data_IF_954587981228
#
_entry.id   IF_954587981228
#
_cell.length_a   1.000
_cell.length_b   1.000
_cell.length_c   1.000
_cell.angle_alpha   90.00
_cell.angle_beta   90.00
_cell.angle_gamma   90.00
#
_symmetry.space_group_name_H-M   'P 1'
#
loop_
_entity.id
_entity.type
_entity.pdbx_description
1 polymer ?
#
# COMPACT_ATOMS: atom_id res chain seq x y z
N UNK A 1 16.14 -16.01 14.26
CA UNK A 1 17.17 -16.78 14.82
C UNK A 1 17.80 -15.22 14.36
N UNK A 2 17.98 -13.97 14.95
CA UNK A 2 18.88 -13.62 15.82
C UNK A 2 20.13 -13.35 15.30
N UNK A 3 20.72 -12.24 15.52
CA UNK A 3 21.03 -11.25 16.95
C UNK A 3 20.49 -9.49 16.32
N UNK A 4 20.33 -8.88 17.20
CA UNK A 4 21.04 -7.79 17.53
C UNK A 4 21.29 -7.85 19.06
N UNK A 5 22.09 -7.43 19.46
CA UNK A 5 22.74 -6.56 20.98
C UNK A 5 23.76 -5.98 20.75
N UNK A 6 24.15 -4.94 21.21
CA UNK A 6 25.26 -4.13 22.33
C UNK A 6 24.63 -2.69 22.45
N UNK A 7 24.16 -2.17 23.61
CA UNK A 7 24.71 -1.38 24.32
C UNK A 7 23.93 -0.97 25.91
N UNK A 8 24.26 -0.97 26.74
CA UNK A 8 24.28 -0.78 28.10
C UNK A 8 25.65 -0.73 28.64
N UNK A 9 26.02 0.26 29.56
CA UNK A 9 25.49 1.19 30.83
C UNK A 9 26.78 1.86 30.98
N UNK A 10 26.78 3.22 31.26
CA UNK A 10 27.46 3.81 32.39
C UNK A 10 26.45 5.55 32.18
N UNK A 11 26.30 5.83 33.39
CA UNK A 11 26.20 6.25 34.82
C UNK A 11 26.65 7.48 35.26
N UNK A 12 26.13 8.18 35.73
CA UNK A 12 26.07 9.16 36.85
C UNK A 12 25.41 10.97 36.45
N UNK A 13 24.18 10.74 37.32
CA UNK A 13 24.05 12.13 38.53
C UNK A 13 24.96 13.36 38.56
N UNK A 14 23.82 14.26 38.63
CA UNK A 14 23.88 15.51 39.13
C UNK A 14 22.47 16.14 39.49
N UNK A 15 22.24 16.59 40.93
CA UNK A 15 21.10 17.92 41.03
C UNK A 15 21.23 18.72 40.67
N UNK A 16 19.90 19.39 41.07
CA UNK A 16 19.59 20.56 41.36
C UNK A 16 18.25 20.90 41.50
N UNK A 17 18.00 21.35 42.77
CA UNK A 17 16.72 22.25 43.27
C UNK A 17 16.59 23.77 42.84
N UNK A 18 15.46 23.56 43.11
CA UNK A 18 14.64 25.00 43.29
C UNK A 18 14.25 26.60 43.08
N UNK A 19 13.32 26.80 42.95
CA UNK A 19 12.44 28.32 43.28
C UNK A 19 12.63 28.95 42.17
N UNK A 20 11.62 30.28 42.15
CA UNK A 20 10.28 30.78 42.77
C UNK A 20 10.19 32.25 42.19
N UNK A 21 8.83 31.98 41.65
CA UNK A 21 8.34 33.54 41.37
C UNK A 21 8.09 34.20 40.66
N UNK A 22 7.76 35.41 40.14
CA UNK A 22 6.45 35.82 40.15
C UNK A 22 6.23 37.54 39.11
N UNK A 23 4.77 37.12 38.76
CA UNK A 23 3.98 38.58 37.95
C UNK A 23 5.06 39.29 37.28
N UNK A 24 3.98 40.11 36.07
CA UNK A 24 2.94 40.95 36.29
C UNK A 24 2.36 41.39 34.87
N UNK A 25 1.25 41.45 34.53
CA UNK A 25 0.39 42.24 34.21
C UNK A 25 0.52 42.24 32.74
N UNK A 26 -0.65 42.22 32.07
CA UNK A 26 -1.70 42.32 31.12
C UNK A 26 -2.60 44.10 31.52
N UNK A 27 -2.75 44.73 30.47
CA UNK A 27 -3.72 45.20 29.57
C UNK A 27 -3.21 45.96 28.86
N UNK A 28 -4.25 46.16 27.26
CA UNK A 28 -5.11 46.04 26.50
C UNK A 28 -5.07 47.47 25.43
N UNK A 29 -6.35 46.95 24.23
CA UNK A 29 -6.89 47.77 23.16
C UNK A 29 -6.47 48.69 22.39
N UNK A 30 -7.15 48.33 21.20
CA UNK A 30 -6.21 48.46 19.93
C UNK A 30 -6.79 50.12 19.18
N UNK A 31 -7.04 50.45 17.94
CA UNK A 31 -7.96 49.34 16.50
C UNK A 31 -7.06 50.13 15.54
N UNK A 32 -7.26 49.13 14.09
CA UNK A 32 -7.10 49.88 12.89
C UNK A 32 -7.41 50.91 11.92
N UNK A 33 -7.47 51.65 11.30
CA UNK A 33 -6.95 50.73 9.91
C UNK A 33 -6.40 51.89 9.02
N UNK A 34 -5.91 51.25 7.89
CA UNK A 34 -6.23 51.48 6.76
C UNK A 34 -5.08 51.82 5.52
N UNK A 35 -5.38 51.76 3.94
CA UNK A 35 -5.33 52.46 2.59
C UNK A 35 -4.42 51.99 1.94
N UNK A 36 -4.47 51.25 0.50
CA UNK A 36 -4.36 51.36 -0.35
C UNK A 36 -3.21 52.03 -0.80
N UNK A 37 -2.12 51.60 -2.02
CA UNK A 37 -1.44 51.81 -2.29
C UNK A 37 -0.80 51.25 -3.52
N UNK A 38 -1.13 51.43 -5.24
CA UNK A 38 -0.63 50.85 -6.50
C UNK A 38 0.88 50.85 -6.80
N UNK A 39 1.06 49.88 -7.19
CA UNK A 39 2.25 50.16 -8.66
C UNK A 39 3.61 50.80 -8.54
N UNK A 40 4.44 50.19 -8.71
CA UNK A 40 4.95 50.43 -9.79
C UNK A 40 6.77 49.30 -10.05
N UNK A 41 6.77 48.80 -11.28
CA UNK A 41 7.71 47.95 -11.74
C UNK A 41 9.33 48.64 -11.85
N UNK A 42 9.97 48.51 -11.05
CA UNK A 42 11.51 48.88 -11.68
C UNK A 42 12.77 47.71 -11.79
N UNK A 43 13.53 47.40 -12.56
CA UNK A 43 14.60 46.33 -12.68
C UNK A 43 15.46 46.99 -12.49
N UNK A 44 16.66 46.86 -11.58
CA UNK A 44 17.82 47.70 -11.85
C UNK A 44 19.01 46.16 -10.98
N UNK A 45 19.67 46.20 -12.15
CA UNK A 45 21.09 45.16 -11.88
C UNK A 45 22.31 46.45 -11.64
N UNK A 46 23.21 46.42 -10.41
CA UNK A 46 24.35 46.65 -10.24
C UNK A 46 25.13 45.52 -9.39
N UNK A 47 26.02 44.96 -10.04
CA UNK A 47 27.36 45.41 -9.99
C UNK A 47 28.43 45.25 -8.68
N UNK A 48 29.10 44.37 -8.48
CA UNK A 48 30.55 44.65 -8.23
C UNK A 48 30.77 43.18 -7.24
N UNK A 49 31.99 42.64 -7.49
CA UNK A 49 33.38 42.92 -8.03
C UNK A 49 34.37 41.89 -7.25
N UNK A 50 35.01 41.89 -8.30
CA UNK A 50 36.71 40.85 -8.12
C UNK A 50 36.95 39.80 -7.61
N UNK A 51 37.82 39.02 -8.24
CA UNK A 51 39.36 39.37 -8.36
C UNK A 51 40.05 37.99 -8.80
N UNK A 52 40.38 37.57 -9.87
CA UNK A 52 41.50 37.43 -10.41
C UNK A 52 42.27 36.38 -11.39
N UNK A 53 42.32 36.21 -12.25
CA UNK A 53 43.72 36.95 -13.06
C UNK A 53 45.10 35.37 -13.62
N UNK A 54 44.63 35.09 -14.89
CA UNK A 54 46.17 34.68 -16.18
C UNK A 54 45.16 33.84 -17.26
N UNK A 55 45.01 34.13 -17.95
CA UNK A 55 45.73 34.50 -18.86
C UNK A 55 46.78 33.08 -19.12
N UNK A 56 45.61 32.43 -20.79
CA UNK A 56 46.16 32.97 -22.38
C UNK A 56 47.41 32.76 -22.61
N UNK A 57 47.68 32.84 -24.09
CA UNK A 57 46.45 31.97 -25.28
C UNK A 57 46.53 30.96 -26.58
N UNK A 58 45.52 31.11 -27.20
CA UNK A 58 45.56 30.62 -28.75
C UNK A 58 46.44 30.60 -29.73
N UNK A 59 46.20 29.54 -30.47
CA UNK A 59 45.98 30.02 -32.51
C UNK A 59 45.71 28.25 -32.67
N UNK A 60 44.65 28.78 -34.13
CA UNK A 60 44.26 27.63 -35.25
C UNK A 60 45.03 27.28 -36.44
N UNK A 61 44.78 26.30 -36.61
CA UNK A 61 44.85 26.31 -38.35
C UNK A 61 44.76 24.95 -38.80
N UNK A 62 43.20 24.42 -39.59
CA UNK A 62 43.03 23.71 -40.73
C UNK A 62 44.18 22.74 -41.10
N UNK A 63 43.43 21.43 -41.47
CA UNK A 63 43.32 20.54 -42.82
C UNK A 63 43.31 19.34 -42.79
N UNK A 64 42.44 18.87 -43.19
CA UNK A 64 41.88 17.26 -43.24
C UNK A 64 42.94 16.79 -44.78
N UNK A 65 42.60 16.00 -45.54
CA UNK A 65 41.91 14.08 -44.95
C UNK A 65 42.67 12.91 -45.35
N UNK A 66 42.02 12.12 -45.12
CA UNK A 66 42.28 10.38 -45.03
C UNK A 66 43.27 9.35 -44.78
N UNK A 67 42.79 8.67 -44.22
CA UNK A 67 42.91 7.41 -44.35
C UNK A 67 43.06 6.22 -42.85
N UNK A 68 41.78 5.42 -43.32
CA UNK A 68 41.58 3.87 -42.24
C UNK A 68 42.00 3.57 -40.87
N UNK A 69 41.30 3.03 -40.08
CA UNK A 69 41.65 1.96 -38.99
C UNK A 69 40.56 1.55 -38.20
N UNK A 70 39.55 0.88 -38.55
CA UNK A 70 38.74 0.16 -37.70
C UNK A 70 39.51 0.22 -36.30
N UNK A 71 38.51 0.46 -35.52
CA UNK A 71 38.46 -0.19 -33.95
C UNK A 71 37.09 0.17 -33.13
N UNK A 72 36.38 -0.85 -33.78
CA UNK A 72 34.88 -1.08 -32.40
C UNK A 72 35.10 -1.41 -31.34
N UNK A 73 35.12 -0.61 -30.40
CA UNK A 73 35.05 -0.79 -29.00
C UNK A 73 33.41 -1.73 -28.83
N UNK A 74 33.41 -2.64 -28.63
CA UNK A 74 32.33 -3.55 -28.09
C UNK A 74 31.88 -3.46 -26.69
N UNK A 75 30.66 -2.65 -26.62
CA UNK A 75 30.26 -2.83 -25.65
C UNK A 75 29.61 -4.31 -25.08
N UNK A 76 29.88 -4.82 -23.92
CA UNK A 76 29.40 -5.90 -23.32
C UNK A 76 27.73 -5.88 -22.98
N UNK A 77 26.95 -6.92 -24.45
CA UNK A 77 25.69 -7.26 -24.33
C UNK A 77 24.97 -7.28 -22.93
N UNK A 78 24.06 -6.62 -22.46
CA UNK A 78 23.47 -6.93 -20.86
C UNK A 78 22.86 -8.23 -21.12
N UNK A 79 22.60 -8.79 -21.79
CA UNK A 79 22.03 -10.21 -21.65
C UNK A 79 23.38 -10.85 -20.76
N UNK A 80 24.63 -10.57 -20.78
CA UNK A 80 25.51 -11.57 -19.57
C UNK A 80 25.19 -11.09 -17.93
N UNK A 81 24.83 -9.88 -17.64
CA UNK A 81 24.47 -9.16 -16.46
C UNK A 81 23.59 -9.93 -15.46
N UNK A 82 22.82 -10.49 -16.54
CA UNK A 82 21.30 -11.16 -15.77
C UNK A 82 21.35 -12.51 -15.41
N UNK A 83 22.05 -12.93 -16.01
CA UNK A 83 22.26 -14.46 -15.48
C UNK A 83 22.65 -14.81 -14.54
N UNK A 84 22.88 -14.43 -13.33
CA UNK A 84 23.79 -14.50 -12.08
C UNK A 84 22.94 -14.11 -10.58
N UNK A 85 21.50 -14.26 -11.34
CA UNK A 85 21.02 -14.35 -10.06
C UNK A 85 19.46 -14.64 -10.13
N UNK A 86 19.03 -15.69 -9.44
CA UNK A 86 18.01 -16.77 -9.41
C UNK A 86 18.50 -17.86 -9.76
N UNK A 87 19.63 -18.67 -9.55
CA UNK A 87 19.42 -20.52 -9.08
C UNK A 87 18.88 -20.79 -8.23
N UNK A 88 17.61 -20.85 -7.77
CA UNK A 88 16.33 -20.98 -6.72
C UNK A 88 15.99 -22.99 -7.17
N UNK A 89 17.11 -23.47 -6.38
CA UNK A 89 17.40 -25.24 -6.42
C UNK A 89 16.23 -25.65 -6.54
N UNK A 90 16.35 -26.42 -7.91
CA UNK A 90 15.50 -27.61 -8.20
C UNK A 90 16.93 -28.76 -7.90
N UNK A 91 16.29 -29.97 -7.15
CA UNK A 91 16.82 -30.85 -7.06
C UNK A 91 15.69 -32.49 -6.54
N UNK A 92 15.41 -33.34 -7.14
CA UNK A 92 16.25 -33.84 -7.94
C UNK A 92 15.88 -35.27 -7.96
N UNK A 93 15.17 -36.11 -8.96
CA UNK A 93 14.60 -37.42 -8.96
C UNK A 93 16.03 -38.17 -8.86
N UNK A 94 16.12 -39.08 -7.75
CA UNK A 94 17.40 -40.28 -7.50
C UNK A 94 16.82 -41.27 -8.48
N UNK A 95 17.50 -41.57 -9.13
CA UNK A 95 17.71 -43.17 -9.63
C UNK A 95 18.14 -44.39 -9.08
N UNK A 96 17.98 -45.17 -8.79
CA UNK A 96 17.93 -46.26 -7.72
C UNK A 96 19.28 -47.25 -8.03
N UNK A 97 20.07 -47.73 -7.42
CA UNK A 97 21.22 -48.81 -7.59
C UNK A 97 20.45 -49.86 -7.45
N UNK A 98 21.43 -51.13 -7.55
CA UNK A 98 20.98 -52.99 -8.30
C UNK A 98 20.96 -53.33 -6.35
N UNK A 99 19.17 -54.56 -6.67
CA UNK A 99 19.62 -55.32 -5.57
C UNK A 99 18.61 -55.51 -4.85
N UNK A 100 17.43 -56.64 -4.65
CA UNK A 100 16.75 -57.06 -3.61
C UNK A 100 15.32 -57.13 -4.15
N UNK A 101 15.07 -57.95 -5.01
CA UNK A 101 13.63 -59.06 -4.59
C UNK A 101 12.23 -58.81 -4.75
N UNK A 102 11.52 -58.85 -5.49
CA UNK A 102 10.05 -58.84 -5.72
C UNK A 102 9.74 -59.92 -4.60
N UNK A 103 8.29 -59.86 -4.02
CA UNK A 103 7.08 -60.20 -4.32
C UNK A 103 5.77 -59.37 -5.26
N UNK A 104 5.10 -59.90 -6.50
CA UNK A 104 4.05 -60.16 -6.69
C UNK A 104 2.90 -59.50 -5.58
N UNK A 105 2.24 -58.34 -6.59
CA UNK A 105 0.82 -58.59 -6.58
C UNK A 105 0.51 -57.54 -7.76
N UNK A 106 -0.48 -57.63 -8.42
CA UNK A 106 -1.73 -57.35 -9.20
C UNK A 106 -1.79 -56.20 -9.97
N UNK A 107 -1.82 -55.80 -10.88
CA UNK A 107 -2.47 -54.57 -11.40
C UNK A 107 -4.09 -54.83 -12.00
N UNK A 108 -4.89 -53.45 -11.50
CA UNK A 108 -6.09 -53.56 -11.80
C UNK A 108 -6.12 -52.17 -12.80
N UNK A 109 -6.52 -52.04 -14.54
CA UNK A 109 -6.53 -50.94 -14.87
C UNK A 109 -7.98 -50.58 -14.25
N UNK A 110 -8.63 -49.93 -14.36
CA UNK A 110 -10.02 -49.34 -14.01
C UNK A 110 -10.24 -48.13 -15.82
N UNK A 111 -11.21 -48.46 -16.06
CA UNK A 111 -11.49 -47.54 -17.74
C UNK A 111 -12.18 -46.05 -16.70
N UNK A 112 -11.72 -44.79 -17.40
CA UNK A 112 -12.22 -43.65 -17.20
C UNK A 112 -14.21 -44.01 -17.55
N UNK A 113 -14.90 -43.58 -16.82
CA UNK A 113 -16.66 -43.04 -16.87
C UNK A 113 -16.81 -42.07 -17.52
N UNK A 114 -17.80 -42.38 -18.48
CA UNK A 114 -18.36 -41.26 -20.09
C UNK A 114 -18.85 -40.00 -19.01
N UNK A 115 -18.18 -38.72 -20.21
CA UNK A 115 -19.13 -37.43 -20.06
C UNK A 115 -20.97 -38.00 -19.60
N UNK A 116 -21.44 -36.94 -19.02
CA UNK A 116 -23.14 -36.59 -18.99
C UNK A 116 -23.12 -34.91 -18.86
N UNK A 117 -23.61 -34.36 -19.96
CA UNK A 117 -24.13 -33.38 -20.30
C UNK A 117 -25.64 -32.69 -18.88
N UNK A 118 -25.20 -31.96 -18.05
CA UNK A 118 -25.97 -31.16 -17.32
C UNK A 118 -25.76 -29.62 -17.24
N UNK A 119 -26.85 -29.08 -17.94
CA UNK A 119 -26.98 -27.46 -17.89
C UNK A 119 -26.80 -26.73 -16.70
N UNK A 120 -26.40 -25.13 -16.32
CA UNK A 120 -26.46 -25.02 -15.33
C UNK A 120 -27.08 -25.02 -14.39
N UNK A 121 -26.94 -25.61 -12.87
CA UNK A 121 -27.50 -25.10 -11.76
C UNK A 121 -27.38 -23.98 -11.06
N UNK A 122 -28.66 -22.99 -11.02
CA UNK A 122 -28.47 -21.64 -10.39
C UNK A 122 -27.80 -22.15 -8.73
N UNK A 123 -26.92 -22.41 -7.88
CA UNK A 123 -26.49 -22.68 -6.83
C UNK A 123 -25.64 -21.40 -6.41
N UNK A 124 -26.60 -20.31 -5.62
CA UNK A 124 -25.82 -19.14 -5.29
C UNK A 124 -25.45 -19.88 -4.03
N UNK A 125 -23.66 -19.71 -3.98
CA UNK A 125 -23.08 -20.20 -2.35
C UNK A 125 -23.30 -18.44 -1.71
N UNK A 126 -24.08 -19.30 -0.39
CA UNK A 126 -23.90 -18.28 0.66
C UNK A 126 -22.97 -18.65 1.64
N UNK A 127 -22.14 -17.89 1.28
CA UNK A 127 -20.57 -18.15 2.33
C UNK A 127 -21.31 -17.22 3.41
N UNK A 128 -21.23 -18.66 4.61
CA UNK A 128 -21.34 -18.32 5.89
C UNK A 128 -20.12 -17.33 6.22
N UNK A 129 -20.89 -15.92 6.55
CA UNK A 129 -19.46 -14.99 7.47
C UNK A 129 -20.20 -15.03 8.35
N UNK A 130 -20.49 -15.70 9.23
CA UNK A 130 -21.18 -15.94 10.59
C UNK A 130 -20.17 -16.21 11.61
N UNK A 131 -19.94 -14.87 12.28
CA UNK A 131 -18.70 -15.22 13.38
C UNK A 131 -19.05 -16.21 14.47
N UNK A 132 -18.40 -17.37 14.83
CA UNK A 132 -18.42 -18.17 15.88
C UNK A 132 -17.42 -18.00 17.06
N UNK A 133 -17.91 -17.74 18.37
CA UNK A 133 -16.63 -17.64 19.12
C UNK A 133 -15.66 -18.16 19.22
N UNK A 134 -14.69 -17.96 19.71
CA UNK A 134 -13.35 -18.57 20.16
C UNK A 134 -12.95 -18.73 21.75
N UNK A 135 -13.66 -19.99 22.01
CA UNK A 135 -13.55 -20.53 22.97
C UNK A 135 -12.32 -21.83 23.08
N UNK A 136 -11.31 -21.25 23.08
CA UNK A 136 -10.21 -22.01 23.31
C UNK A 136 -10.20 -22.76 24.96
N UNK A 137 -10.64 -23.71 24.89
CA UNK A 137 -9.89 -24.28 26.84
C UNK A 137 -8.63 -24.40 26.82
N UNK A 138 -8.01 -22.96 27.59
CA UNK A 138 -7.04 -23.39 27.79
C UNK A 138 -6.33 -24.52 28.67
N UNK A 139 -5.57 -25.31 28.00
CA UNK A 139 -4.81 -26.22 28.59
C UNK A 139 -4.14 -25.55 29.73
N UNK A 140 -3.88 -26.20 31.00
CA UNK A 140 -3.58 -24.84 32.43
C UNK A 140 -2.03 -24.80 31.86
N UNK A 141 -1.97 -23.77 32.69
CA UNK A 141 -0.17 -23.31 32.48
C UNK A 141 -0.13 -21.69 31.33
N UNK A 142 -0.97 -20.61 32.01
CA UNK A 142 -0.22 -19.33 31.54
C UNK A 142 -1.17 -18.43 31.77
N UNK A 143 -1.47 -18.09 32.88
CA UNK A 143 -2.81 -17.09 33.59
C UNK A 143 -2.98 -15.62 32.47
N UNK A 144 -3.36 -15.78 31.40
CA UNK A 144 -4.30 -14.43 30.36
C UNK A 144 -5.89 -14.87 30.22
N UNK A 145 -6.55 -14.10 31.20
CA UNK A 145 -8.17 -14.92 31.29
C UNK A 145 -8.50 -14.28 29.92
N UNK A 146 -8.56 -15.20 28.83
CA UNK A 146 -9.24 -14.70 27.58
C UNK A 146 -11.06 -14.71 28.39
N UNK A 147 -11.52 -13.39 28.39
CA UNK A 147 -13.05 -13.54 28.42
C UNK A 147 -13.28 -13.82 27.30
N UNK A 148 -14.18 -14.85 27.52
CA UNK A 148 -14.86 -15.40 26.51
C UNK A 148 -16.14 -14.83 26.70
N UNK A 149 -16.89 -13.64 26.37
CA UNK A 149 -18.24 -13.27 26.11
C UNK A 149 -18.99 -14.17 25.72
N UNK A 150 -19.80 -14.94 26.92
CA UNK A 150 -20.63 -16.15 26.37
C UNK A 150 -21.66 -15.64 25.62
N UNK A 151 -22.70 -16.07 24.83
CA UNK A 151 -23.45 -15.63 24.22
C UNK A 151 -24.82 -14.85 24.37
N UNK A 152 -23.96 -13.67 25.09
CA UNK A 152 -24.62 -12.54 25.20
C UNK A 152 -24.59 -11.54 24.15
N UNK A 153 -25.62 -10.58 24.10
CA UNK A 153 -25.73 -10.01 23.27
C UNK A 153 -24.47 -8.58 23.58
N UNK A 154 -23.82 -8.17 21.68
CA UNK A 154 -22.57 -7.06 22.37
C UNK A 154 -22.93 -6.09 23.09
N UNK A 155 -22.37 -5.27 23.89
CA UNK A 155 -22.55 -4.23 24.41
C UNK A 155 -22.69 -3.49 23.11
N UNK A 156 -23.75 -2.38 23.23
CA UNK A 156 -23.51 -1.32 22.41
C UNK A 156 -22.24 -0.43 22.62
N UNK A 157 -22.53 0.06 21.42
CA UNK A 157 -21.00 0.56 21.21
C UNK A 157 -21.69 2.52 21.28
N UNK A 158 -20.87 2.45 22.53
CA UNK A 158 -21.40 4.15 23.02
C UNK A 158 -20.12 4.95 22.30
N UNK A 159 -18.85 4.54 22.16
CA UNK A 159 -17.76 5.44 22.04
C UNK A 159 -16.47 4.38 21.89
N UNK A 160 -15.69 4.87 20.50
CA UNK A 160 -15.23 3.94 20.07
C UNK A 160 -13.63 4.46 19.72
N UNK A 161 -12.33 3.75 19.61
CA UNK A 161 -11.45 4.09 19.04
C UNK A 161 -10.51 3.55 18.08
N UNK A 162 -9.59 3.51 17.22
CA UNK A 162 -8.94 3.23 16.22
C UNK A 162 -7.39 3.39 16.53
N UNK A 163 -6.70 2.41 16.99
CA UNK A 163 -5.60 2.18 17.09
C UNK A 163 -4.44 1.06 15.68
N UNK A 164 -3.70 1.89 15.27
CA UNK A 164 -2.78 0.87 14.14
C UNK A 164 -2.35 2.21 13.83
N UNK A 165 -1.23 1.84 12.22
CA UNK A 165 -0.58 2.57 11.28
C UNK A 165 -1.07 3.32 10.64
N UNK A 166 -0.97 4.93 10.64
CA UNK A 166 -2.09 5.55 9.99
C UNK A 166 -1.28 6.17 8.72
N UNK A 167 -0.32 5.22 8.17
CA UNK A 167 0.26 5.58 7.09
C UNK A 167 -0.04 4.60 5.49
N UNK A 168 0.44 5.01 4.57
CA UNK A 168 0.17 3.94 3.48
C UNK A 168 -1.60 3.76 3.64
N UNK A 169 -1.89 2.14 2.53
CA UNK A 169 -2.87 1.45 2.99
C UNK A 169 -3.36 1.58 3.84
N UNK A 170 -2.88 0.64 5.18
CA UNK A 170 -3.51 0.87 6.34
C UNK A 170 -4.35 1.75 6.82
N UNK A 171 -3.54 3.01 6.72
CA UNK A 171 -3.94 4.60 7.31
C UNK A 171 -4.97 4.83 6.37
N UNK A 172 -5.25 4.53 5.21
CA UNK A 172 -6.26 4.54 4.61
C UNK A 172 -7.31 3.70 4.49
N UNK A 173 -7.44 2.71 4.94
CA UNK A 173 -8.46 1.33 5.51
C UNK A 173 -8.64 1.99 7.03
N UNK A 174 -7.90 2.21 7.97
CA UNK A 174 -8.66 2.98 9.19
C UNK A 174 -9.38 4.20 8.81
N UNK A 175 -8.71 5.17 8.28
CA UNK A 175 -9.29 6.42 8.12
C UNK A 175 -10.47 6.25 7.20
N UNK A 176 -11.37 5.37 5.85
CA UNK A 176 -12.17 4.92 5.18
C UNK A 176 -13.41 3.74 6.50
N UNK A 177 -12.76 3.06 7.32
CA UNK A 177 -13.85 2.37 7.70
C UNK A 177 -14.61 3.30 9.27
N UNK A 178 -13.58 4.29 9.49
CA UNK A 178 -14.34 5.58 10.43
C UNK A 178 -15.21 6.16 9.67
N UNK A 179 -14.65 6.68 8.61
CA UNK A 179 -15.72 7.92 7.80
C UNK A 179 -16.80 6.74 7.27
N UNK A 180 -16.49 5.83 7.17
CA UNK A 180 -18.46 4.88 6.83
C UNK A 180 -18.99 4.42 8.07
N UNK A 181 -18.24 4.39 9.17
CA UNK A 181 -18.78 3.79 10.10
C UNK A 181 -20.15 5.15 10.31
N UNK A 182 -19.55 6.06 10.32
CA UNK A 182 -20.07 7.40 10.93
C UNK A 182 -21.43 8.04 9.60
N UNK A 183 -20.47 7.76 8.08
CA UNK A 183 -21.80 8.25 7.26
C UNK A 183 -22.63 7.18 6.83
N UNK A 184 -22.65 6.09 7.06
CA UNK A 184 -23.40 4.79 6.72
C UNK A 184 -24.21 3.90 7.50
N UNK A 185 -23.03 3.93 8.64
CA UNK A 185 -23.94 2.94 10.23
C UNK A 185 -24.41 3.83 11.10
N UNK A 186 -24.00 5.27 10.69
CA UNK A 186 -24.66 6.49 11.99
C UNK A 186 -23.27 6.04 13.71
N UNK A 187 -22.34 5.36 13.39
CA UNK A 187 -21.86 5.36 14.08
C UNK A 187 -21.22 6.46 14.90
N UNK A 188 -20.85 6.97 16.81
CA UNK A 188 -19.96 8.44 16.88
C UNK A 188 -18.87 8.11 16.16
N UNK A 189 -18.03 9.43 16.13
CA UNK A 189 -17.11 9.99 15.80
C UNK A 189 -15.55 9.32 17.10
N UNK A 190 -15.05 8.36 15.80
CA UNK A 190 -14.20 7.84 16.75
C UNK A 190 -12.84 9.00 17.51
N UNK A 191 -12.29 8.01 17.70
CA UNK A 191 -10.78 8.64 18.71
C UNK A 191 -9.44 7.79 17.82
N UNK A 192 -8.80 8.24 17.12
CA UNK A 192 -7.38 7.73 16.87
C UNK A 192 -6.17 7.44 17.44
N UNK A 193 -5.68 6.36 17.73
CA UNK A 193 -3.89 6.27 18.38
C UNK A 193 -3.31 5.92 16.89
N UNK A 194 -2.84 6.93 16.47
CA UNK A 194 -2.01 7.20 15.18
C UNK A 194 -0.38 6.96 15.48
N UNK A 195 -0.06 5.57 14.81
CA UNK A 195 1.32 5.34 14.86
C UNK A 195 2.12 5.50 13.60
N UNK A 196 2.96 6.88 14.04
CA UNK A 196 3.90 7.14 12.98
C UNK A 196 5.17 6.14 12.60
N UNK A 197 5.52 6.30 11.57
CA UNK A 197 6.74 5.84 10.84
C UNK A 197 7.83 6.75 10.21
N UNK A 198 8.76 6.67 9.69
CA UNK A 198 10.00 7.31 9.32
C UNK A 198 9.02 8.29 7.63
N UNK A 199 8.90 9.16 7.35
CA UNK A 199 8.74 10.02 6.82
C UNK A 199 6.98 10.77 6.55
N UNK A 200 6.92 10.83 7.99
CA UNK A 200 5.49 10.94 8.23
C UNK A 200 4.04 10.31 7.86
N UNK A 201 3.12 10.84 8.69
CA UNK A 201 1.73 9.59 8.61
C UNK A 201 0.70 10.45 7.68
N UNK A 202 -0.39 10.51 7.36
CA UNK A 202 -2.02 10.61 6.77
C UNK A 202 -2.36 12.01 7.73
N UNK A 203 -1.48 12.09 8.90
CA UNK A 203 -1.77 12.45 10.18
C UNK A 203 -3.13 13.89 9.93
N UNK A 204 -2.67 14.91 8.96
CA UNK A 204 -3.22 16.21 8.24
C UNK A 204 -4.76 15.48 7.82
N UNK A 205 -4.65 14.49 7.00
CA UNK A 205 -6.49 13.92 6.34
C UNK A 205 -7.31 13.88 7.30
N UNK A 206 -7.00 12.87 8.92
CA UNK A 206 -7.09 12.36 9.67
C UNK A 206 -8.03 13.75 10.90
N UNK A 207 -6.78 14.99 10.65
CA UNK A 207 -6.91 15.97 11.72
C UNK A 207 -8.37 16.75 11.06
N UNK A 208 -7.93 16.93 9.78
CA UNK A 208 -8.75 18.08 8.79
C UNK A 208 -10.40 17.17 8.80
N UNK A 209 -10.56 15.62 8.80
CA UNK A 209 -11.58 15.17 8.78
C UNK A 209 -12.31 14.94 10.06
N UNK A 210 -11.76 14.67 11.30
CA UNK A 210 -12.48 13.93 12.46
C UNK A 210 -11.75 15.24 13.47
N UNK A 211 -10.73 16.13 13.11
CA UNK A 211 -10.56 17.39 14.33
C UNK A 211 -9.32 16.98 14.88
N UNK A 212 -8.66 17.48 15.35
CA UNK A 212 -7.10 17.80 16.02
C UNK A 212 -7.23 16.92 17.36
N UNK A 213 -8.11 17.15 18.09
CA UNK A 213 -8.62 16.73 19.18
C UNK A 213 -9.23 15.04 19.02
N UNK A 214 -9.04 14.75 17.99
CA UNK A 214 -9.32 13.04 17.41
C UNK A 214 -8.28 12.45 17.21
N UNK A 215 -7.40 13.14 17.31
CA UNK A 215 -6.25 12.30 16.83
C UNK A 215 -4.65 12.73 17.81
N UNK A 216 -4.41 11.53 17.81
CA UNK A 216 -3.18 11.01 18.93
C UNK A 216 -2.18 10.48 18.62
N UNK A 217 -0.97 11.00 18.05
CA UNK A 217 0.19 10.45 17.46
C UNK A 217 0.94 9.50 18.95
N UNK A 218 1.24 8.29 18.37
CA UNK A 218 2.35 7.44 19.45
C UNK A 218 3.24 7.16 18.47
N UNK A 219 4.33 6.78 19.10
CA UNK A 219 5.91 7.13 18.71
C UNK A 219 5.65 5.59 18.44
N UNK A 220 5.22 4.47 18.47
CA UNK A 220 4.93 2.67 18.39
C UNK A 220 3.25 2.21 19.09
N UNK A 221 3.63 1.30 18.99
CA UNK A 221 2.26 0.17 19.21
C UNK A 221 2.74 0.07 20.70
N UNK A 222 1.51 0.72 21.59
CA UNK A 222 1.51 0.60 22.93
C UNK A 222 1.19 -0.62 23.51
N UNK A 223 1.55 -0.63 24.89
CA UNK A 223 1.33 -1.91 26.07
C UNK A 223 0.35 -2.08 26.35
N UNK A 224 -0.08 -3.04 27.09
CA UNK A 224 -1.76 -3.16 27.16
C UNK A 224 -2.35 -2.27 28.44
N UNK A 225 -1.03 -1.90 28.99
CA UNK A 225 -1.57 -0.87 30.05
C UNK A 225 -1.49 0.57 29.26
N UNK A 226 -0.75 1.09 28.62
CA UNK A 226 -0.65 2.08 28.09
C UNK A 226 -1.76 2.24 27.18
N UNK A 227 -2.61 1.20 26.32
CA UNK A 227 -3.58 1.49 25.92
C UNK A 227 -4.85 1.77 26.37
N UNK A 228 -4.61 0.90 27.52
CA UNK A 228 -6.40 1.20 28.78
C UNK A 228 -6.05 3.06 29.04
N UNK A 229 -4.91 3.08 29.62
CA UNK A 229 -4.90 4.60 29.93
C UNK A 229 -5.28 5.68 28.78
N UNK A 230 -4.58 5.47 27.57
CA UNK A 230 -5.09 5.82 26.34
C UNK A 230 -6.59 5.98 25.94
N UNK A 231 -7.13 4.77 26.31
CA UNK A 231 -9.17 4.80 25.97
C UNK A 231 -9.70 5.46 27.03
N UNK A 232 -9.14 5.01 28.67
CA UNK A 232 -9.83 5.97 29.65
C UNK A 232 -10.43 7.06 29.48
N UNK A 233 -9.76 8.53 29.38
CA UNK A 233 -10.21 9.60 28.88
C UNK A 233 -11.50 9.78 28.06
N UNK A 234 -11.59 8.96 27.19
CA UNK A 234 -12.71 9.20 26.43
C UNK A 234 -13.70 7.75 26.18
N UNK A 235 -13.37 7.51 27.78
CA UNK A 235 -14.82 6.17 27.72
C UNK A 235 -15.05 5.20 26.65
N UNK A 236 -14.06 4.87 25.92
CA UNK A 236 -13.89 3.99 24.79
C UNK A 236 -14.82 2.93 25.62
N UNK A 237 -15.79 2.49 25.04
CA UNK A 237 -16.05 0.79 24.85
C UNK A 237 -15.99 0.08 23.71
N UNK A 238 -15.74 0.75 22.45
CA UNK A 238 -15.28 -0.52 21.58
C UNK A 238 -13.48 0.05 20.71
N UNK A 239 -12.61 -1.04 20.68
CA UNK A 239 -11.57 -0.42 19.87
C UNK A 239 -10.82 -1.33 18.81
N UNK A 240 -10.99 -0.85 17.64
CA UNK A 240 -10.92 -1.19 16.59
C UNK A 240 -9.01 -1.39 16.29
N UNK A 241 -8.56 -2.52 16.35
CA UNK A 241 -7.15 -2.53 16.56
C UNK A 241 -6.58 -3.61 14.89
N UNK A 242 -6.18 -2.64 14.44
CA UNK A 242 -5.59 -2.73 13.12
C UNK A 242 -3.99 -3.31 13.29
N UNK A 243 -3.93 -4.76 13.06
CA UNK A 243 -2.95 -5.60 13.42
C UNK A 243 -1.91 -6.45 12.40
N UNK A 244 -0.93 -6.88 12.35
CA UNK A 244 -0.16 -7.94 11.26
C UNK A 244 -0.93 -8.85 11.61
N UNK A 245 -1.27 -9.40 12.52
CA UNK A 245 -2.63 -10.32 12.60
C UNK A 245 -1.61 -11.53 13.72
N UNK A 246 -0.32 -11.58 14.28
CA UNK A 246 0.15 -12.02 15.16
C UNK A 246 -0.70 -11.74 16.80
N UNK A 247 -0.69 -12.87 17.38
CA UNK A 247 -1.30 -12.89 18.81
C UNK A 247 0.40 -11.67 19.64
N UNK A 248 0.54 -10.41 19.80
CA UNK A 248 1.26 -9.78 20.29
C UNK A 248 0.73 -9.81 21.86
N UNK A 249 -0.26 -10.04 22.54
CA UNK A 249 -0.86 -10.32 23.66
C UNK A 249 -0.96 -8.73 24.39
N UNK A 250 -1.59 -7.68 23.29
CA UNK A 250 -1.87 -6.73 23.63
C UNK A 250 -3.51 -6.02 22.87
N UNK A 251 -4.02 -5.97 24.30
CA UNK A 251 -5.77 -6.17 24.17
C UNK A 251 -6.27 -4.67 25.12
N UNK A 252 -7.25 -4.34 24.99
CA UNK A 252 -7.88 -3.54 25.99
C UNK A 252 -8.78 -4.81 27.17
N UNK A 253 -8.38 -4.02 28.36
CA UNK A 253 -9.03 -4.61 29.15
C UNK A 253 -10.37 -4.06 29.30
N UNK A 254 -10.72 -3.07 29.16
CA UNK A 254 -11.93 -1.82 29.42
C UNK A 254 -12.63 -1.51 28.51
N UNK A 255 -12.16 -2.39 27.11
CA UNK A 255 -13.30 -1.80 25.51
C UNK A 255 -13.42 -3.70 24.51
N UNK A 256 -14.07 -3.32 24.50
CA UNK A 256 -15.20 -4.28 23.27
C UNK A 256 -13.51 -4.77 22.13
N UNK A 257 -12.53 -6.06 21.75
CA UNK A 257 -11.48 -5.61 21.14
C UNK A 257 -11.77 -5.93 20.05
N UNK A 258 -12.04 -5.43 18.84
CA UNK A 258 -12.45 -5.43 17.24
C UNK A 258 -11.03 -5.59 16.46
N UNK A 259 -10.44 -6.63 16.29
CA UNK A 259 -8.96 -6.79 15.64
C UNK A 259 -8.94 -7.28 14.40
N UNK A 260 -8.38 -6.75 13.86
CA UNK A 260 -8.22 -6.36 12.48
C UNK A 260 -6.96 -6.95 11.55
N UNK A 261 -6.79 -8.14 11.02
CA UNK A 261 -5.47 -8.98 10.49
C UNK A 261 -5.01 -8.56 9.14
N UNK A 262 -3.72 -8.11 8.95
CA UNK A 262 -3.67 -7.80 7.86
C UNK A 262 -2.62 -8.65 7.13
N UNK A 263 -1.47 -9.59 7.57
CA UNK A 263 -0.58 -10.41 6.97
C UNK A 263 -0.61 -11.77 7.65
N UNK A 264 -1.24 -12.25 8.39
CA UNK A 264 -2.08 -13.08 8.91
C UNK A 264 -2.79 -13.11 9.91
N UNK A 265 -4.16 -14.33 9.21
CA UNK A 265 -4.80 -14.96 10.80
C UNK A 265 -5.12 -15.82 11.36
N UNK A 266 -3.60 -16.06 11.56
CA UNK A 266 -3.66 -17.53 12.48
C UNK A 266 -3.80 -17.21 13.77
N UNK A 267 -3.27 -16.25 13.87
CA UNK A 267 -3.73 -15.94 15.48
C UNK A 267 -4.84 -14.93 15.88
N UNK A 268 -5.97 -15.40 15.71
CA UNK A 268 -7.42 -15.33 15.95
C UNK A 268 -7.30 -14.85 17.55
N UNK A 269 -7.62 -13.62 18.30
CA UNK A 269 -7.36 -13.06 19.50
C UNK A 269 -8.40 -11.96 19.56
N UNK A 270 -8.61 -11.26 21.15
CA UNK A 270 -9.63 -10.12 20.97
C UNK A 270 -11.51 -10.85 21.26
N UNK A 271 -12.41 -10.37 21.19
CA UNK A 271 -13.43 -9.94 21.41
C UNK A 271 -14.39 -10.60 19.98
N UNK A 272 -13.45 -9.54 18.89
CA UNK A 272 -14.10 -10.22 17.61
C UNK A 272 -12.33 -9.99 16.92
N UNK A 273 -12.36 -10.97 15.51
CA UNK A 273 -11.08 -11.60 14.96
C UNK A 273 -11.44 -11.19 13.33
N UNK A 274 -11.26 -10.68 12.71
CA UNK A 274 -11.30 -10.41 11.13
C UNK A 274 -9.93 -10.38 10.30
N UNK A 275 -9.86 -10.83 8.95
CA UNK A 275 -8.57 -10.58 8.14
C UNK A 275 -9.41 -10.28 7.21
N UNK A 276 -8.26 -8.98 6.31
CA UNK A 276 -8.55 -8.77 5.51
C UNK A 276 -8.90 -8.55 3.78
N UNK A 277 -8.57 -10.07 3.98
CA UNK A 277 -8.96 -10.28 2.66
C UNK A 277 -9.23 -12.17 2.55
N UNK A 278 -9.46 -12.82 1.78
CA UNK A 278 -9.47 -14.27 1.70
C UNK A 278 -8.24 -14.96 1.50
N UNK A 279 -7.27 -14.23 1.18
CA UNK A 279 -5.68 -14.63 0.88
C UNK A 279 -4.77 -14.26 1.97
N UNK A 280 -5.22 -13.90 2.97
CA UNK A 280 -4.04 -13.58 4.15
C UNK A 280 -4.81 -15.05 5.07
N UNK A 281 -3.20 -15.64 5.40
CA UNK A 281 -3.54 -16.95 5.56
C UNK A 281 -3.77 -17.20 6.82
N UNK A 282 -4.75 -18.01 7.05
CA UNK A 282 -5.80 -18.74 8.35
C UNK A 282 -5.25 -19.87 9.11
N UNK A 283 -5.57 -20.29 10.47
CA UNK A 283 -5.46 -21.05 11.01
C UNK A 283 -6.53 -21.57 11.25
N UNK A 284 -7.50 -21.69 10.47
CA UNK A 284 -9.15 -21.86 10.62
C UNK A 284 -10.09 -21.24 9.65
N UNK A 285 -10.83 -21.43 10.00
CA UNK A 285 -12.67 -20.25 9.67
C UNK A 285 -12.07 -19.10 10.44
N UNK A 286 -11.32 -18.46 9.94
CA UNK A 286 -11.65 -16.52 10.33
C UNK A 286 -12.41 -15.76 9.04
N UNK A 287 -13.32 -15.40 9.81
CA UNK A 287 -14.00 -14.22 9.16
C UNK A 287 -13.48 -13.37 8.47
N UNK A 288 -13.97 -12.70 7.12
CA UNK A 288 -12.84 -11.72 6.09
C UNK A 288 -14.00 -10.25 6.45
N UNK A 289 -12.96 -9.40 6.65
CA UNK A 289 -13.85 -8.07 6.12
C UNK A 289 -12.39 -7.39 5.16
N UNK A 290 -13.29 -7.42 4.41
CA UNK A 290 -12.31 -6.84 2.86
C UNK A 290 -12.11 -5.86 3.23
N UNK A 291 -10.61 -4.82 3.03
CA UNK A 291 -10.28 -3.47 2.57
C UNK A 291 -11.79 -2.80 2.09
N UNK A 292 -12.04 -1.67 1.88
CA UNK A 292 -13.37 -0.59 1.21
C UNK A 292 -12.70 -0.05 0.31
N UNK A 293 -13.23 0.18 -0.78
CA UNK A 293 -12.45 0.64 -2.17
C UNK A 293 -13.31 2.25 -2.35
N UNK A 294 -13.01 3.44 -1.40
CA UNK A 294 -13.46 4.64 -2.13
C UNK A 294 -14.00 5.14 -3.33
N UNK A 295 -15.05 5.30 -3.31
CA UNK A 295 -15.12 5.80 -4.89
C UNK A 295 -14.42 7.34 -4.87
N UNK A 296 -13.83 7.31 -6.40
CA UNK A 296 -12.82 9.22 -6.08
C UNK A 296 -14.14 9.63 -7.05
N UNK A 297 -14.23 11.22 -6.73
CA UNK A 297 -14.94 11.85 -7.27
C UNK A 297 -14.55 11.92 -8.85
N UNK A 298 -16.19 12.01 -9.32
CA UNK A 298 -16.81 12.04 -10.75
C UNK A 298 -16.00 13.01 -11.46
N UNK A 299 -16.14 13.27 -12.71
CA UNK A 299 -15.77 14.16 -13.63
C UNK A 299 -14.61 13.74 -14.74
N UNK A 300 -14.26 14.21 -15.34
CA UNK A 300 -13.33 14.50 -16.74
C UNK A 300 -12.05 15.39 -16.78
N UNK A 301 -11.47 16.06 -15.54
CA UNK A 301 -10.42 16.58 -15.09
C UNK A 301 -9.46 14.95 -14.96
N UNK A 302 -8.08 15.81 -16.14
CA UNK A 302 -7.06 15.30 -15.71
C UNK A 302 -5.74 16.22 -16.29
N UNK A 303 -4.79 15.65 -16.24
CA UNK A 303 -3.46 16.46 -15.86
C UNK A 303 -2.62 16.86 -17.05
N UNK A 304 -2.89 16.08 -17.96
CA UNK A 304 -2.23 16.03 -19.57
C UNK A 304 -1.71 17.48 -19.90
N UNK A 305 -2.70 18.48 -19.78
CA UNK A 305 -2.54 19.62 -20.35
C UNK A 305 -1.16 20.42 -19.14
N UNK A 306 -1.82 20.22 -17.77
CA UNK A 306 -0.77 20.85 -16.70
C UNK A 306 0.91 20.13 -17.02
N UNK A 307 0.89 18.87 -17.23
CA UNK A 307 1.95 18.02 -17.92
C UNK A 307 2.58 18.35 -18.51
N UNK A 308 1.84 19.02 -19.61
CA UNK A 308 2.45 18.82 -21.00
C UNK A 308 2.50 17.75 -21.91
N UNK A 309 1.76 17.23 -21.16
CA UNK A 309 1.55 15.58 -22.36
C UNK A 309 0.38 15.71 -23.73
N UNK A 310 0.84 15.50 -24.78
CA UNK A 310 -0.13 15.19 -25.62
C UNK A 310 -1.48 14.52 -25.97
N UNK A 311 -2.51 14.96 -26.19
CA UNK A 311 -3.63 13.90 -26.31
C UNK A 311 -3.36 13.05 -26.80
N UNK A 312 -2.70 12.25 -28.01
CA UNK A 312 -2.07 11.72 -28.62
C UNK A 312 -1.50 10.24 -27.74
N UNK A 313 -0.37 11.02 -27.06
CA UNK A 313 0.50 9.98 -26.40
C UNK A 313 -0.19 8.82 -25.40
N UNK A 314 0.43 7.73 -25.43
CA UNK A 314 0.19 6.74 -24.24
C UNK A 314 0.58 6.69 -23.06
N UNK A 315 0.29 6.70 -21.93
CA UNK A 315 0.71 7.18 -20.61
C UNK A 315 0.34 6.12 -19.35
N UNK A 316 1.36 5.74 -19.07
CA UNK A 316 1.71 4.08 -18.07
C UNK A 316 1.97 4.86 -16.85
N UNK A 317 0.78 4.36 -15.95
CA UNK A 317 1.37 5.29 -14.33
C UNK A 317 1.18 4.29 -13.51
N UNK A 318 1.64 4.68 -12.26
CA UNK A 318 1.86 4.18 -10.92
C UNK A 318 2.04 5.26 -9.92
N UNK A 319 0.71 5.01 -8.60
CA UNK A 319 1.76 5.26 -7.74
C UNK A 319 0.97 4.06 -6.23
N UNK A 320 2.32 4.40 -5.63
CA UNK A 320 2.12 3.63 -4.05
C UNK A 320 3.01 3.98 -3.42
N UNK A 321 3.71 3.18 -2.13
CA UNK A 321 4.64 3.39 -1.27
C UNK A 321 5.71 3.29 -2.11
N UNK A 322 6.89 4.42 -1.33
CA UNK A 322 8.07 5.65 -2.34
C UNK A 322 8.55 4.22 -2.54
N UNK A 323 9.69 2.95 -2.32
CA UNK A 323 10.01 2.17 -2.46
C UNK A 323 9.85 1.21 -3.04
N UNK A 324 8.43 0.78 -3.08
CA UNK A 324 7.66 -0.98 -3.84
C UNK A 324 7.48 -0.61 -5.45
N UNK A 325 7.75 0.10 -6.10
CA UNK A 325 8.62 -0.31 -7.40
C UNK A 325 9.76 -0.59 -7.83
N UNK A 326 9.66 -2.08 -6.99
CA UNK A 326 11.32 -2.62 -6.91
C UNK A 326 11.54 -3.56 -7.82
N UNK A 327 10.99 -4.16 -8.61
CA UNK A 327 11.66 -5.19 -9.62
C UNK A 327 12.39 -4.58 -10.59
N UNK A 328 13.65 -5.02 -10.54
CA UNK A 328 15.01 -4.15 -11.33
C UNK A 328 14.13 -4.17 -12.82
N UNK A 329 14.11 -6.21 -13.45
CA UNK A 329 13.94 -5.75 -14.85
C UNK A 329 12.57 -5.17 -15.22
N UNK A 330 11.41 -4.61 -14.39
CA UNK A 330 10.19 -3.57 -14.72
C UNK A 330 11.20 -2.48 -15.23
N UNK A 331 11.52 -2.29 -13.81
CA UNK A 331 12.38 -0.80 -14.13
C UNK A 331 13.74 -0.61 -15.31
N UNK A 332 13.80 -1.76 -15.96
CA UNK A 332 14.85 -1.96 -17.12
C UNK A 332 14.19 -1.71 -18.10
N UNK A 333 12.68 -2.63 -18.33
CA UNK A 333 11.79 -2.42 -19.35
C UNK A 333 11.24 -1.12 -19.91
N UNK A 334 11.40 -0.50 -18.55
CA UNK A 334 10.46 0.72 -18.76
C UNK A 334 10.98 1.78 -19.48
N UNK A 335 12.63 1.92 -19.15
CA UNK A 335 13.85 2.29 -20.04
C UNK A 335 13.52 2.62 -21.08
N UNK A 336 13.85 0.94 -21.63
CA UNK A 336 13.94 0.36 -23.26
C UNK A 336 12.15 0.67 -23.83
N UNK A 337 11.02 0.99 -23.25
CA UNK A 337 9.90 0.60 -23.77
C UNK A 337 9.83 2.38 -24.66
N UNK A 338 10.58 3.15 -23.55
CA UNK A 338 10.46 4.51 -24.12
C UNK A 338 11.39 5.42 -25.19
N UNK A 339 12.48 4.02 -25.60
CA UNK A 339 13.49 4.37 -26.47
C UNK A 339 13.06 3.79 -27.53
N UNK A 340 12.36 2.91 -27.73
CA UNK A 340 11.86 2.50 -29.06
C UNK A 340 9.86 2.63 -29.44
N UNK A 341 9.58 3.60 -28.33
CA UNK A 341 8.07 3.88 -29.09
C UNK A 341 8.21 5.42 -28.30
N UNK A 342 7.80 6.31 -29.49
CA UNK A 342 7.71 7.46 -29.48
C UNK A 342 6.61 8.43 -28.81
N UNK A 343 5.71 7.44 -28.61
CA UNK A 343 4.19 8.00 -28.03
C UNK A 343 3.72 7.34 -26.67
N UNK A 344 5.21 6.89 -25.73
CA UNK A 344 4.44 6.48 -24.70
C UNK A 344 5.77 7.04 -23.89
N UNK A 345 4.75 7.76 -22.56
CA UNK A 345 5.29 8.06 -21.71
C UNK A 345 4.68 7.30 -20.13
N UNK A 346 5.87 7.41 -19.36
CA UNK A 346 5.87 7.20 -18.19
C UNK A 346 5.43 8.34 -16.88
N UNK A 347 4.30 7.80 -16.00
CA UNK A 347 4.36 8.56 -14.48
C UNK A 347 4.41 7.86 -13.46
N UNK A 348 4.89 8.26 -12.35
CA UNK A 348 5.62 7.57 -11.29
C UNK A 348 5.50 8.46 -9.99
N UNK A 349 4.13 8.56 -9.42
CA UNK A 349 3.90 8.97 -8.15
C UNK A 349 4.39 8.19 -6.98
N UNK A 350 4.96 9.50 -6.24
CA UNK A 350 5.61 9.20 -4.89
C UNK A 350 6.37 7.55 -4.93
N UNK A 351 7.65 7.57 -5.77
CA UNK A 351 8.18 6.59 -6.57
C UNK A 351 10.21 6.92 -6.33
N UNK A 352 10.49 6.25 -6.14
CA UNK A 352 11.80 5.97 -5.87
C UNK A 352 12.38 6.31 -7.09
N UNK A 353 13.00 7.65 -7.76
CA UNK A 353 13.51 7.67 -9.18
C UNK A 353 14.38 6.50 -9.87
N UNK A 354 15.03 5.97 -10.76
CA UNK A 354 15.31 4.65 -11.06
C UNK A 354 16.25 4.74 -12.61
N UNK A 355 15.80 6.19 -13.15
CA UNK A 355 16.07 6.09 -14.38
C UNK A 355 15.47 8.14 -14.41
N UNK A 356 16.81 8.57 -15.63
CA UNK A 356 16.73 10.03 -16.12
C UNK A 356 16.34 9.76 -17.64
N UNK A 357 14.99 10.45 -18.04
CA UNK A 357 14.91 10.68 -19.51
C UNK A 357 13.17 11.68 -19.36
N UNK A 358 12.93 12.09 -20.06
CA UNK A 358 11.70 13.46 -20.13
C UNK A 358 10.79 12.45 -20.42
N UNK A 359 10.47 11.95 -20.73
CA UNK A 359 9.30 10.83 -20.93
C UNK A 359 9.14 9.69 -20.05
N UNK A 360 9.80 9.82 -18.76
CA UNK A 360 9.54 9.02 -17.68
C UNK A 360 9.92 10.09 -16.49
N UNK A 361 8.79 10.13 -16.21
CA UNK A 361 8.63 11.46 -14.97
C UNK A 361 7.99 10.91 -13.55
N UNK A 362 8.86 11.70 -12.77
CA UNK A 362 8.87 11.23 -11.29
C UNK A 362 8.02 12.52 -10.24
N UNK A 363 6.55 12.29 -10.26
CA UNK A 363 6.27 13.43 -9.65
C UNK A 363 5.79 12.87 -7.85
N UNK A 364 5.80 13.97 -7.17
CA UNK A 364 6.26 14.18 -5.53
C UNK A 364 4.69 13.29 -5.28
N UNK A 365 4.29 13.17 -3.89
CA UNK A 365 2.95 12.55 -3.12
C UNK A 365 2.38 12.86 -3.37
N UNK A 366 1.00 12.56 -3.20
CA UNK A 366 -0.03 13.06 -3.41
C UNK A 366 -1.00 12.05 -2.81
N UNK A 367 -2.22 12.89 -1.80
CA UNK A 367 -3.23 12.01 -0.94
C UNK A 367 -4.45 12.50 -0.97
N UNK A 368 -5.04 13.68 -2.22
CA UNK A 368 -6.33 14.01 -1.64
C UNK A 368 -7.08 13.12 -2.71
N UNK A 369 -8.31 13.15 -2.83
CA UNK A 369 -9.22 12.00 -3.89
C UNK A 369 -9.49 12.83 -4.63
N UNK A 370 -9.61 13.65 -5.15
CA UNK A 370 -9.28 14.56 -5.96
C UNK A 370 -8.10 14.78 -6.87
N UNK A 371 -6.88 14.81 -6.39
CA UNK A 371 -5.10 14.45 -7.07
C UNK A 371 -5.23 13.47 -7.15
N UNK A 372 -5.82 11.96 -6.42
CA UNK A 372 -5.65 10.75 -7.26
C UNK A 372 -6.22 10.55 -8.10
N UNK A 373 -7.89 10.72 -8.31
CA UNK A 373 -8.51 11.06 -9.18
C UNK A 373 -7.94 11.62 -10.38
N UNK A 374 -7.62 12.66 -10.87
CA UNK A 374 -7.13 13.11 -12.17
C UNK A 374 -5.69 12.79 -12.25
N UNK A 375 -5.25 12.44 -11.22
CA UNK A 375 -3.96 11.55 -11.94
C UNK A 375 -3.92 10.23 -12.14
N UNK A 376 -5.42 9.79 -12.00
CA UNK A 376 -5.43 8.23 -12.88
C UNK A 376 -5.99 8.61 -14.00
N UNK A 377 -6.50 9.37 -13.86
CA UNK A 377 -7.84 9.90 -15.41
C UNK A 377 -6.74 10.56 -16.30
N UNK A 378 -5.26 11.41 -15.83
CA UNK A 378 -4.12 11.44 -16.45
C UNK A 378 -3.64 10.15 -17.91
N UNK A 379 -4.16 8.81 -17.03
CA UNK A 379 -3.47 7.39 -17.33
C UNK A 379 -4.33 6.48 -18.41
N UNK A 380 -3.33 5.71 -19.41
CA UNK A 380 -4.18 4.78 -20.21
C UNK A 380 -4.33 3.62 -19.20
N UNK A 381 -3.24 2.99 -18.63
CA UNK A 381 -2.94 1.76 -18.00
C UNK A 381 -1.95 2.44 -15.96
N UNK A 382 -2.69 1.00 -15.56
CA UNK A 382 -1.42 1.17 -14.38
C UNK A 382 -0.46 0.40 -14.37
N UNK A 383 0.69 0.30 -14.25
CA UNK A 383 1.80 -0.21 -14.00
C UNK A 383 2.21 -1.06 -12.35
N UNK A 384 2.02 -2.10 -12.35
CA UNK A 384 2.68 -2.20 -11.04
C UNK A 384 3.74 -3.44 -11.23
N UNK A 385 4.90 -3.11 -10.38
CA UNK A 385 5.74 -4.08 -10.48
C UNK A 385 6.81 -3.97 -8.64
N UNK A 386 5.57 -4.42 -7.86
CA UNK A 386 6.27 -4.69 -6.53
C UNK A 386 6.55 -6.30 -6.22
N UNK A 387 7.83 -6.45 -5.80
CA UNK A 387 8.56 -7.93 -5.45
C UNK A 387 7.51 -8.66 -5.04
N UNK A 388 6.72 -7.92 -3.39
CA UNK A 388 6.09 -8.78 -2.84
C UNK A 388 4.45 -8.82 -2.82
N UNK A 389 3.95 -8.39 -4.35
CA UNK A 389 2.95 -8.27 -4.48
C UNK A 389 1.93 -7.60 -3.90
N UNK A 390 0.82 -7.61 -3.40
CA UNK A 390 -0.52 -7.30 -2.65
C UNK A 390 -1.32 -7.75 -1.92
N UNK A 391 -1.64 -7.53 -0.64
CA UNK A 391 -2.42 -8.11 0.19
C UNK A 391 -3.49 -8.03 0.06
N UNK A 392 -3.92 -6.75 -0.50
CA UNK A 392 -5.66 -6.38 -0.91
C UNK A 392 -5.24 -5.24 -2.36
N UNK A 393 -4.38 -4.30 -2.53
CA UNK A 393 -3.69 -3.45 -3.42
C UNK A 393 -5.17 -2.55 -3.58
N UNK A 394 -5.01 -1.49 -2.26
CA UNK A 394 -6.17 -0.68 -2.72
C UNK A 394 -5.59 0.28 -4.29
N UNK A 395 -4.32 1.15 -4.41
CA UNK A 395 -3.86 1.37 -5.44
C UNK A 395 -4.13 0.61 -6.94
N UNK A 396 -4.32 -0.35 -6.86
CA UNK A 396 -4.47 -1.24 -8.06
C UNK A 396 -6.20 -0.56 -8.12
N UNK A 397 -6.80 -1.22 -6.87
CA UNK A 397 -8.66 -1.21 -6.98
C UNK A 397 -8.76 0.12 -7.49
N UNK A 398 -8.48 1.37 -6.85
CA UNK A 398 -8.80 2.24 -7.22
C UNK A 398 -8.05 2.73 -9.09
N UNK A 399 -7.31 2.28 -9.35
CA UNK A 399 -7.52 2.32 -10.86
C UNK A 399 -8.41 1.45 -11.78
N UNK A 400 -8.85 0.60 -11.40
CA UNK A 400 -9.84 -0.51 -11.56
C UNK A 400 -11.05 0.33 -11.15
N UNK A 401 -11.40 0.84 -10.33
CA UNK A 401 -12.48 1.34 -10.13
C UNK A 401 -13.05 2.49 -10.78
N UNK A 402 -11.78 3.42 -11.85
CA UNK A 402 -11.94 4.37 -12.54
C UNK A 402 -11.69 3.82 -14.14
N UNK A 403 -11.61 2.29 -14.59
CA UNK A 403 -11.76 1.46 -15.94
C UNK A 403 -10.39 1.45 -16.22
N UNK A 404 -9.15 1.66 -15.42
CA UNK A 404 -7.75 1.35 -16.21
C UNK A 404 -7.68 0.55 -16.48
N UNK A 405 -7.36 -0.29 -17.04
CA UNK A 405 -6.04 -1.58 -17.19
C UNK A 405 -5.28 -1.41 -15.79
N UNK A 406 -4.90 -2.62 -15.43
CA UNK A 406 -3.43 -3.00 -14.53
C UNK A 406 -2.64 -3.73 -15.14
N UNK A 407 -1.56 -3.49 -15.64
CA UNK A 407 -0.51 -4.41 -16.21
C UNK A 407 0.67 -4.59 -14.63
N UNK A 408 0.52 -5.92 -13.90
CA UNK A 408 1.19 -6.43 -12.81
C UNK A 408 1.77 -7.44 -13.02
N UNK A 409 3.16 -7.74 -12.31
CA UNK A 409 3.83 -8.75 -12.24
C UNK A 409 3.30 -9.79 -11.28
N UNK A 410 3.43 -11.18 -11.97
CA UNK A 410 3.00 -12.04 -11.25
C UNK A 410 4.23 -12.78 -10.45
N UNK A 411 3.91 -12.39 -9.29
CA UNK A 411 4.68 -12.30 -8.20
C UNK A 411 4.16 -13.55 -7.14
N UNK A 412 5.03 -14.02 -5.83
CA UNK A 412 4.73 -15.29 -5.48
C UNK A 412 4.31 -15.54 -3.88
N UNK A 413 4.80 -13.96 -3.38
CA UNK A 413 4.18 -13.64 -1.57
C UNK A 413 2.85 -13.27 -1.33
N UNK A 414 2.09 -12.64 -2.58
CA UNK A 414 1.25 -12.56 -2.35
C UNK A 414 0.26 -12.04 -3.38
N UNK A 415 -0.96 -12.62 -4.14
CA UNK A 415 -1.36 -12.39 -5.50
C UNK A 415 -2.57 -12.17 -5.64
N UNK A 416 -3.21 -11.41 -4.57
CA UNK A 416 -5.14 -10.55 -4.22
C UNK A 416 -4.71 -10.24 -5.26
N UNK A 417 -4.82 -8.77 -5.82
CA UNK A 417 -4.99 -8.15 -6.82
C UNK A 417 -4.77 -9.31 -8.11
N UNK A 418 -4.03 -9.99 -8.59
CA UNK A 418 -3.93 -11.00 -9.46
C UNK A 418 -5.62 -11.67 -9.55
N UNK A 419 -5.99 -11.87 -8.90
CA UNK A 419 -7.17 -13.01 -8.28
C UNK A 419 -8.48 -12.08 -8.62
N UNK A 420 -8.65 -10.97 -7.60
CA UNK A 420 -9.30 -9.88 -7.83
C UNK A 420 -9.74 -9.31 -9.49
N UNK A 421 -8.87 -8.85 -10.06
CA UNK A 421 -8.65 -8.91 -11.49
C UNK A 421 -8.75 -9.96 -12.46
N UNK A 422 -8.98 -11.55 -11.63
CA UNK A 422 -8.91 -12.44 -12.86
C UNK A 422 -8.00 -12.35 -14.20
N UNK A 423 -8.83 -12.87 -15.35
CA UNK A 423 -8.33 -12.83 -16.59
C UNK A 423 -8.58 -11.25 -17.26
N UNK A 424 -9.33 -10.14 -16.00
CA UNK A 424 -8.90 -8.58 -16.99
C UNK A 424 -6.70 -8.19 -16.54
N UNK A 425 -6.49 -8.84 -15.67
CA UNK A 425 -4.47 -8.60 -15.48
C UNK A 425 -4.12 -9.11 -16.69
N UNK A 426 -3.19 -7.88 -16.87
CA UNK A 426 -2.27 -7.86 -18.06
C UNK A 426 -0.96 -8.54 -17.01
N UNK A 427 -0.81 -9.64 -17.33
CA UNK A 427 0.16 -10.35 -16.30
C UNK A 427 1.85 -10.13 -17.42
N UNK A 428 2.43 -9.76 -16.10
CA UNK A 428 4.32 -10.33 -16.77
C UNK A 428 5.14 -11.11 -15.83
N UNK A 429 6.28 -11.79 -16.32
CA UNK A 429 7.25 -12.53 -15.61
C UNK A 429 8.61 -12.30 -15.24
N UNK A 430 8.87 -11.50 -16.55
CA UNK A 430 10.01 -11.62 -16.87
C UNK A 430 9.99 -9.68 -17.51
N UNK A 431 11.59 -9.76 -18.08
CA UNK A 431 11.72 -8.08 -18.69
C UNK A 431 10.84 -8.72 -20.25
N UNK A 432 11.82 -8.92 -20.74
CA UNK A 432 10.62 -9.56 -22.17
C UNK A 432 9.44 -9.29 -22.19
N UNK A 433 8.45 -10.45 -21.36
CA UNK A 433 7.19 -10.09 -21.53
C UNK A 433 6.27 -9.03 -20.98
N UNK A 434 6.94 -8.68 -19.91
CA UNK A 434 6.62 -6.40 -19.87
C UNK A 434 7.36 -5.79 -21.02
N UNK A 435 8.13 -6.22 -21.32
CA UNK A 435 8.89 -5.24 -22.77
C UNK A 435 7.51 -5.72 -23.70
N UNK A 436 7.37 -6.34 -24.63
CA UNK A 436 6.24 -6.83 -25.21
C UNK A 436 4.97 -5.64 -24.97
N UNK A 437 4.30 -6.27 -23.23
CA UNK A 437 3.13 -5.55 -23.21
C UNK A 437 3.15 -4.26 -23.26
N UNK A 438 4.50 -3.94 -22.67
CA UNK A 438 4.34 -2.13 -23.41
C UNK A 438 4.55 -1.64 -24.94
N UNK A 439 4.81 -2.51 -25.55
CA UNK A 439 5.51 -2.11 -26.79
C UNK A 439 4.24 -2.14 -27.74
N UNK A 440 3.63 -3.20 -27.06
CA UNK A 440 2.15 -3.92 -27.66
C UNK A 440 0.96 -2.93 -26.92
N UNK A 441 1.07 -2.18 -26.00
CA UNK A 441 0.18 -1.55 -25.31
C UNK A 441 -0.92 -1.15 -26.38
N UNK A 442 -1.87 -0.83 -26.86
CA UNK A 442 -2.89 0.13 -27.17
C UNK A 442 -3.80 0.63 -26.54
N UNK A 443 -4.15 1.36 -26.30
CA UNK A 443 -4.46 2.67 -25.79
C UNK A 443 -6.04 2.79 -25.87
N UNK A 444 -6.40 2.55 -27.37
CA UNK A 444 -7.91 2.30 -27.42
C UNK A 444 -8.74 1.71 -27.05
N UNK A 445 -7.92 0.06 -27.37
CA UNK A 445 -8.53 -1.24 -27.50
C UNK A 445 -9.85 -0.94 -26.10
N UNK A 446 -10.92 -1.53 -26.39
CA UNK A 446 -12.24 -1.50 -26.17
C UNK A 446 -12.30 -1.99 -24.72
N UNK A 447 -12.29 -1.61 -23.71
CA UNK A 447 -12.19 -2.11 -22.14
C UNK A 447 -14.33 -2.54 -22.21
N UNK A 448 -14.38 -3.80 -21.34
CA UNK A 448 -15.87 -3.66 -21.25
C UNK A 448 -15.79 -2.70 -19.87
N UNK A 449 -17.12 -1.87 -19.58
CA UNK A 449 -17.51 -0.90 -18.84
C UNK A 449 -17.05 -1.86 -16.73
N UNK A 450 -17.80 -3.09 -17.78
CA UNK A 450 -17.95 -3.83 -16.55
C UNK A 450 -17.03 -4.85 -15.83
N UNK A 451 -15.45 -4.33 -17.03
CA UNK A 451 -14.03 -4.56 -16.16
C UNK A 451 -13.77 -4.79 -15.06
N UNK A 452 -14.22 -3.92 -13.82
CA UNK A 452 -13.48 -3.83 -12.80
C UNK A 452 -13.94 -4.97 -11.93
N UNK A 453 -12.87 -5.75 -11.45
CA UNK A 453 -12.60 -6.55 -10.66
C UNK A 453 -13.20 -6.27 -8.97
N UNK A 454 -13.28 -5.08 -9.01
CA UNK A 454 -12.95 -4.47 -7.14
C UNK A 454 -15.00 -4.09 -6.77
N UNK A 455 -15.40 -3.76 -8.12
CA UNK A 455 -16.86 -3.05 -7.57
C UNK A 455 -17.58 -3.51 -6.11
N UNK A 456 -17.71 -5.03 -5.89
CA UNK A 456 -18.04 -5.87 -4.51
C UNK A 456 -17.34 -4.80 -3.70
N UNK A 457 -16.28 -4.27 -3.40
CA UNK A 457 -15.53 -3.27 -2.32
C UNK A 457 -15.61 -1.93 -2.05
N UNK A 458 -17.11 -1.71 -2.85
CA UNK A 458 -17.75 -0.46 -2.66
C UNK A 458 -18.32 -0.24 -1.00
N UNK A 459 -18.39 0.52 -0.68
CA UNK A 459 -18.44 1.36 1.10
C UNK A 459 -19.81 0.37 1.80
N UNK A 460 -20.96 0.55 1.11
CA UNK A 460 -22.31 0.09 1.22
C UNK A 460 -22.09 -1.15 1.89
N UNK A 461 -21.46 -2.13 0.70
CA UNK A 461 -21.32 -3.92 0.79
C UNK A 461 -20.37 -4.10 1.72
N UNK A 462 -19.08 -3.38 1.93
CA UNK A 462 -18.13 -3.97 3.12
C UNK A 462 -18.89 -3.52 4.31
N UNK A 463 -19.15 -2.42 4.52
CA UNK A 463 -19.26 -1.99 5.67
C UNK A 463 -21.15 -2.80 6.40
N UNK A 464 -21.37 -2.95 5.65
CA UNK A 464 -22.29 -4.41 6.18
C UNK A 464 -21.51 -5.57 6.59
N UNK A 465 -20.92 -5.68 5.65
CA UNK A 465 -20.00 -7.12 6.38
C UNK A 465 -19.18 -6.95 7.86
N UNK A 466 -18.47 -5.61 7.46
CA UNK A 466 -17.86 -4.90 8.90
C UNK A 466 -19.15 -4.54 10.09
N UNK A 467 -20.18 -4.64 9.64
CA UNK A 467 -21.41 -4.26 10.68
C UNK A 467 -21.16 -6.07 11.55
N UNK A 468 -21.92 -6.65 10.75
CA UNK A 468 -22.07 -8.25 10.72
C UNK A 468 -21.20 -9.13 11.46
N UNK A 469 -19.69 -8.58 11.07
CA UNK A 469 -18.57 -9.32 11.85
C UNK A 469 -18.09 -8.52 12.76
N UNK A 470 -18.00 -7.07 13.48
CA UNK A 470 -16.98 -7.12 14.25
C UNK A 470 -18.56 -6.19 15.26
N UNK A 471 -19.81 -6.04 14.87
CA UNK A 471 -20.97 -4.78 15.33
C UNK A 471 -21.81 -5.79 15.89
N UNK A 472 -22.16 -6.74 15.48
CA UNK A 472 -23.58 -7.41 15.98
C UNK A 472 -23.57 -8.95 16.29
#
# INVERSE_FOLDING_TARGET
MAWIALLALVGSSANISARALASSSVPAIGPAPGIMGRHSVTLWRLTGAHSGLCAKPLRKATRDPTLDGERTCSVPSLKKLLSKQYHGKTCGTAKPGPGGRCPNEECAMSKPPEERTEGPSKSAVKTENRWRPICRRAKEGHSQSARCHKRGTMPPLRAWAFVGSCLRGTGVAMFDYADYGETLLKLPAPHFFCISGPGGGDEDKFRERFGKHKVTMLPGWPSTQRLDELLRPHNVSHVYLHKAGGNDGIVARTAVNLVHAVFTGKHPHGDRYARISSFVSNGGHVPVVPYLVRPLPSGKTHRRKALRIAPTTTVLCRYGGYETFDIKFAQLAVVEAVKRRADLEFLFVNTAPFAQHERIRFLPKTSTDAAKADFIRTCDAMLHARSGGETFGLAIAEFAMLGKRVITARVAPSAVHIQELGERAMLFHSYDSLLELLLAFDRNAHLDPEWNGYAKYRPAHVMRIFYDVFLS
#
